data_IF_072845337017
#
_entry.id   IF_072845337017
#
_cell.length_a   1.000
_cell.length_b   1.000
_cell.length_c   1.000
_cell.angle_alpha   90.00
_cell.angle_beta   90.00
_cell.angle_gamma   90.00
#
_symmetry.space_group_name_H-M   'P 1'
#
loop_
_entity.id
_entity.type
_entity.pdbx_description
1 polymer ?
#
# COMPACT_ATOMS: atom_id res chain seq x y z
N UNK A 1 -0.92 21.56 35.90
CA UNK A 1 -1.71 21.78 34.64
C UNK A 1 -0.59 22.04 33.49
N UNK A 2 -0.04 22.80 33.18
CA UNK A 2 1.27 23.01 31.91
C UNK A 2 2.10 21.95 31.35
N UNK A 3 2.61 20.93 32.45
CA UNK A 3 2.90 19.33 32.11
C UNK A 3 1.76 18.73 31.44
N UNK A 4 0.78 18.60 31.82
CA UNK A 4 -0.32 17.37 31.73
C UNK A 4 -0.44 18.28 30.22
N UNK A 5 -1.39 19.35 29.85
CA UNK A 5 -0.92 20.32 28.63
C UNK A 5 -0.41 19.96 27.09
N UNK A 6 1.09 19.64 27.94
CA UNK A 6 1.91 19.42 26.73
C UNK A 6 2.01 17.79 26.58
N UNK A 7 1.81 17.25 27.82
CA UNK A 7 1.53 15.71 27.57
C UNK A 7 0.55 15.05 26.47
N UNK A 8 -0.36 15.87 26.39
CA UNK A 8 -1.50 15.71 25.90
C UNK A 8 -1.93 16.06 24.54
N UNK A 9 -0.60 17.21 23.56
CA UNK A 9 -0.49 17.39 22.83
C UNK A 9 0.82 16.99 22.02
N UNK A 10 1.77 16.45 23.16
CA UNK A 10 2.42 15.44 21.71
C UNK A 10 2.01 14.11 21.36
N UNK A 11 1.11 13.70 22.16
CA UNK A 11 0.75 12.21 22.30
C UNK A 11 -0.67 12.45 21.43
N UNK A 12 -1.34 13.93 20.99
CA UNK A 12 -2.09 13.45 19.96
C UNK A 12 -1.52 13.98 18.47
N UNK A 13 -0.62 13.99 18.58
CA UNK A 13 0.29 14.42 17.41
C UNK A 13 1.23 13.49 17.00
N UNK A 14 1.42 12.10 17.72
CA UNK A 14 2.15 11.05 17.31
C UNK A 14 0.80 10.18 16.67
N UNK A 15 -0.47 10.11 16.72
CA UNK A 15 -1.31 9.18 16.41
C UNK A 15 -1.57 10.14 14.65
N UNK A 16 -1.30 11.00 14.15
CA UNK A 16 -1.74 11.43 12.88
C UNK A 16 -0.58 11.04 12.21
N UNK A 17 0.42 10.53 12.42
CA UNK A 17 1.74 10.15 11.59
C UNK A 17 2.07 8.67 11.58
N UNK A 18 1.64 7.93 11.37
CA UNK A 18 1.69 6.47 11.14
C UNK A 18 3.04 6.30 9.74
N UNK A 19 4.19 6.16 10.14
CA UNK A 19 4.82 5.65 8.25
C UNK A 19 5.11 4.60 8.24
N UNK A 20 3.69 4.09 8.48
CA UNK A 20 3.95 2.46 7.79
C UNK A 20 2.53 2.17 7.28
N UNK A 21 1.51 4.05 7.33
CA UNK A 21 -0.40 3.62 6.71
C UNK A 21 0.15 3.67 5.33
N UNK A 22 -0.32 2.17 4.44
CA UNK A 22 -0.03 2.39 3.72
C UNK A 22 -1.12 3.14 2.60
N UNK A 23 -1.92 4.18 2.62
CA UNK A 23 -2.52 5.41 2.35
C UNK A 23 -2.06 6.80 2.66
N UNK A 24 -0.54 6.54 2.81
CA UNK A 24 0.22 7.81 3.70
C UNK A 24 1.04 7.28 1.90
N UNK A 25 1.46 9.07 1.68
CA UNK A 25 2.72 9.09 0.22
C UNK A 25 4.31 8.84 1.44
N UNK A 26 5.14 8.35 0.73
CA UNK A 26 6.23 8.19 1.07
C UNK A 26 7.12 9.49 1.55
N UNK A 27 8.15 9.73 1.99
CA UNK A 27 9.12 11.02 2.45
C UNK A 27 9.57 11.35 0.55
N UNK A 28 9.50 10.87 -0.50
CA UNK A 28 9.83 11.20 -1.81
C UNK A 28 8.41 11.62 -3.01
N UNK A 29 7.08 11.44 -1.97
CA UNK A 29 5.72 12.02 -2.59
C UNK A 29 5.51 10.52 -3.65
N UNK A 30 6.17 9.50 -3.10
CA UNK A 30 5.65 7.80 -3.57
C UNK A 30 4.51 7.11 -3.17
N UNK A 31 3.68 6.15 -4.19
CA UNK A 31 2.99 5.78 -3.61
C UNK A 31 2.80 4.21 -3.98
N UNK A 32 2.17 3.35 -3.85
CA UNK A 32 2.55 1.93 -4.70
C UNK A 32 2.39 2.07 -5.70
N UNK A 33 2.36 1.03 -6.62
CA UNK A 33 1.87 1.12 -7.98
C UNK A 33 0.15 1.10 -7.71
N UNK A 34 -0.12 1.64 -9.32
CA UNK A 34 -1.17 2.40 -9.41
C UNK A 34 -2.07 2.92 -8.48
N UNK A 35 -1.37 3.53 -7.38
CA UNK A 35 -1.88 5.15 -6.95
C UNK A 35 -0.85 6.30 -7.28
N UNK A 36 -1.53 7.72 -6.66
CA UNK A 36 -0.87 8.99 -7.15
C UNK A 36 -0.87 9.69 -5.51
N UNK A 37 0.03 10.42 -5.59
CA UNK A 37 -0.23 11.12 -4.25
C UNK A 37 -0.73 12.40 -4.17
N UNK A 38 -1.72 12.72 -3.99
CA UNK A 38 -2.52 13.85 -3.54
C UNK A 38 -2.76 14.30 -2.26
N UNK A 39 -2.32 15.50 -1.65
CA UNK A 39 -2.29 16.19 -0.43
C UNK A 39 -1.96 15.16 0.93
N UNK A 40 -0.61 14.40 0.44
CA UNK A 40 0.05 13.75 1.37
C UNK A 40 -0.89 11.95 1.16
N UNK A 41 -1.62 11.48 0.57
CA UNK A 41 -2.66 10.20 0.50
C UNK A 41 -2.09 10.26 -0.91
N UNK A 42 -2.28 8.82 -0.55
CA UNK A 42 -2.39 7.67 -1.79
C UNK A 42 -3.48 7.92 -2.50
N UNK A 43 -4.00 8.44 -3.48
CA UNK A 43 -5.22 7.22 -4.23
C UNK A 43 -4.82 6.62 -5.71
N UNK A 44 -6.03 5.91 -5.71
CA UNK A 44 -6.07 4.66 -6.50
C UNK A 44 -6.45 5.69 -8.33
N UNK A 45 -5.86 5.23 -8.58
CA UNK A 45 -5.58 5.63 -10.27
C UNK A 45 -6.93 4.58 -11.20
N UNK A 46 -7.31 6.08 -11.41
CA UNK A 46 -8.86 5.44 -11.88
C UNK A 46 -8.05 4.60 -13.65
N UNK A 47 -7.40 5.05 -14.39
CA UNK A 47 -6.84 4.81 -16.10
C UNK A 47 -6.23 2.80 -15.53
N UNK A 48 -5.76 2.66 -14.22
CA UNK A 48 -5.30 1.17 -14.08
C UNK A 48 -6.45 0.10 -13.74
N UNK A 49 -6.23 -0.98 -14.39
CA UNK A 49 -6.99 -1.76 -14.77
C UNK A 49 -7.06 -2.54 -12.60
N UNK A 50 -8.78 -2.79 -12.88
CA UNK A 50 -9.00 -3.18 -11.53
C UNK A 50 -8.03 -4.64 -11.39
N UNK A 51 -7.43 -4.86 -10.49
CA UNK A 51 -6.98 -6.28 -9.94
C UNK A 51 -8.09 -6.91 -9.26
N UNK A 52 -8.51 -8.10 -10.04
CA UNK A 52 -9.27 -9.28 -9.44
C UNK A 52 -8.37 -10.28 -8.92
N UNK A 53 -8.95 -10.97 -7.93
CA UNK A 53 -8.22 -11.62 -7.37
C UNK A 53 -8.48 -13.39 -8.35
N UNK A 54 -7.94 -14.31 -8.98
CA UNK A 54 -8.31 -15.28 -9.73
C UNK A 54 -8.51 -16.45 -9.01
N UNK A 55 -9.20 -17.40 -9.60
CA UNK A 55 -8.96 -18.90 -8.55
C UNK A 55 -7.61 -19.65 -8.40
N UNK A 56 -7.16 -19.33 -7.77
CA UNK A 56 -5.55 -19.80 -7.29
C UNK A 56 -5.80 -21.48 -7.21
N UNK A 57 -4.36 -22.03 -7.82
CA UNK A 57 -4.62 -23.58 -8.05
C UNK A 57 -3.71 -23.90 -6.13
N UNK A 58 -3.83 -25.03 -5.87
CA UNK A 58 -3.12 -25.48 -4.90
C UNK A 58 -1.73 -24.49 -5.39
N UNK A 59 -1.00 -24.80 -4.42
CA UNK A 59 0.59 -24.29 -4.78
C UNK A 59 0.65 -22.92 -5.26
N UNK A 60 0.18 -21.99 -6.19
CA UNK A 60 0.19 -21.05 -6.39
C UNK A 60 0.03 -20.13 -5.72
N UNK A 61 1.15 -18.63 -5.95
CA UNK A 61 0.96 -17.64 -5.18
C UNK A 61 0.69 -16.43 -6.80
N UNK A 62 0.06 -15.48 -5.96
CA UNK A 62 -0.10 -14.36 -6.92
C UNK A 62 0.71 -13.30 -6.16
N UNK A 63 1.78 -12.62 -7.14
CA UNK A 63 1.84 -11.52 -6.54
C UNK A 63 1.70 -10.36 -7.51
N UNK A 64 1.60 -9.05 -7.49
CA UNK A 64 1.87 -7.63 -7.94
C UNK A 64 3.46 -7.41 -8.65
N UNK A 65 2.84 -6.98 -9.80
CA UNK A 65 4.24 -6.40 -10.64
C UNK A 65 4.00 -5.06 -11.29
N UNK A 66 4.46 -4.10 -11.04
CA UNK A 66 4.05 -2.61 -11.92
C UNK A 66 4.34 -3.29 -13.23
N UNK A 67 3.46 -2.24 -14.38
CA UNK A 67 3.60 -2.22 -15.53
C UNK A 67 4.29 -1.07 -16.02
N UNK A 68 4.63 -0.87 -17.47
CA UNK A 68 5.18 -0.02 -17.84
C UNK A 68 4.75 1.56 -17.30
N UNK A 69 3.10 1.57 -17.11
CA UNK A 69 2.70 2.53 -16.61
C UNK A 69 2.25 3.09 -15.16
N UNK A 70 3.39 2.02 -14.22
CA UNK A 70 3.34 1.80 -13.28
C UNK A 70 1.60 1.03 -12.51
N UNK A 71 1.31 0.43 -13.05
CA UNK A 71 -0.36 -0.19 -13.04
C UNK A 71 -0.10 -1.41 -12.07
N UNK A 72 -0.36 -2.20 -10.83
CA UNK A 72 0.05 -3.70 -10.81
C UNK A 72 -0.86 -4.28 -11.63
N UNK A 73 0.03 -5.50 -12.27
CA UNK A 73 -0.50 -6.58 -12.72
C UNK A 73 -0.67 -7.73 -12.12
N UNK A 74 -1.45 -8.72 -11.72
CA UNK A 74 -1.56 -10.14 -11.07
C UNK A 74 -0.29 -10.58 -12.08
N UNK A 75 0.75 -11.26 -11.08
CA UNK A 75 1.06 -12.50 -11.77
C UNK A 75 1.29 -13.51 -11.11
N UNK A 76 0.51 -15.17 -11.59
CA UNK A 76 0.69 -16.59 -10.62
C UNK A 76 1.88 -16.66 -10.84
N UNK A 77 2.44 -17.01 -9.67
CA UNK A 77 3.39 -18.42 -9.53
C UNK A 77 3.46 -19.50 -8.85
N UNK A 78 3.88 -20.36 -9.65
CA UNK A 78 3.30 -21.70 -9.23
C UNK A 78 4.74 -22.74 -8.97
N UNK A 79 4.98 -22.81 -7.54
CA UNK A 79 6.65 -23.31 -7.33
C UNK A 79 6.02 -24.89 -6.98
N UNK A 80 7.30 -26.03 -7.63
CA UNK A 80 6.78 -27.36 -7.15
C UNK A 80 6.74 -27.75 -5.37
N UNK A 81 7.46 -26.65 -4.69
CA UNK A 81 7.35 -26.63 -3.44
C UNK A 81 6.04 -26.00 -2.44
N UNK A 82 5.12 -25.82 -3.23
CA UNK A 82 3.80 -24.88 -2.93
C UNK A 82 2.61 -26.40 -3.35
N UNK A 83 3.03 -27.20 -3.95
CA UNK A 83 2.34 -28.28 -4.61
C UNK A 83 2.13 -29.43 -3.48
N UNK A 84 1.14 -29.00 -2.17
CA UNK A 84 0.87 -29.74 -1.23
C UNK A 84 0.15 -30.79 -2.18
#
# INVERSE_FOLDING_TARGET
>A
MKLILLITIITMSVFASDPNDPFKCDKNGKCPPGSRCEDGTCYGRPDCPQVMMPRMKPGCKMILVPDERDCPMPKIICNKENRS
#
